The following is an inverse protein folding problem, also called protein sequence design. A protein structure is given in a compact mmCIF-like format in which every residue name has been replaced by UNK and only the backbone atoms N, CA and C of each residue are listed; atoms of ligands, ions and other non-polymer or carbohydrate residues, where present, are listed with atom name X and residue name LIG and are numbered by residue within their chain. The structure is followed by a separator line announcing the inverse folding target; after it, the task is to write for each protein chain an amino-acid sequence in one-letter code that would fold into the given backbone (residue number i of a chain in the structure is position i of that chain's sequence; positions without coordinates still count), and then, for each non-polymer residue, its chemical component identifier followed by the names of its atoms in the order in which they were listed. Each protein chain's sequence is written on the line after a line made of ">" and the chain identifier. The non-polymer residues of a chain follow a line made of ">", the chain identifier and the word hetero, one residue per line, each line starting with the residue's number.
data_IF_894259205151
#
_entry.id   IF_894259205151
#
_cell.length_a   1.000
_cell.length_b   1.000
_cell.length_c   1.000
_cell.angle_alpha   90.00
_cell.angle_beta   90.00
_cell.angle_gamma   90.00
#
_symmetry.space_group_name_H-M   'P 1'
#
loop_
_entity.id
_entity.type
_entity.pdbx_description
1 polymer ?
#
# COMPACT_ATOMS: atom_id res chain seq x y z
N UNK A 1 -8.17 8.52 -1.38
CA UNK A 1 -6.55 8.17 -0.58
C UNK A 1 -6.47 9.18 -0.27
N UNK A 2 -5.66 9.54 0.91
CA UNK A 2 -4.68 10.13 1.65
C UNK A 2 -3.32 9.85 1.14
N UNK A 3 -2.40 11.61 1.20
CA UNK A 3 -1.19 11.19 0.83
C UNK A 3 -0.13 12.49 1.49
N UNK A 4 0.97 12.55 1.80
CA UNK A 4 1.77 13.31 1.91
C UNK A 4 3.17 12.95 1.36
N UNK A 5 3.32 14.30 0.74
CA UNK A 5 5.24 14.46 0.16
C UNK A 5 6.06 14.55 1.54
N UNK A 6 6.91 13.96 0.92
CA UNK A 6 8.23 13.97 2.17
C UNK A 6 8.62 15.23 2.82
N UNK A 7 8.53 16.40 2.08
CA UNK A 7 9.17 17.91 2.11
C UNK A 7 7.87 18.56 2.75
N UNK A 8 6.28 17.66 3.05
CA UNK A 8 5.20 18.53 2.79
C UNK A 8 5.25 18.71 4.87
N UNK A 9 4.61 19.74 5.35
CA UNK A 9 3.96 19.24 6.67
C UNK A 9 3.54 18.04 7.36
N UNK A 10 2.69 17.15 6.57
CA UNK A 10 2.06 16.47 6.95
C UNK A 10 3.00 14.75 6.76
N UNK A 11 3.97 14.47 6.08
CA UNK A 11 5.07 14.12 6.06
C UNK A 11 4.91 13.38 7.30
N UNK A 12 5.36 13.58 8.48
CA UNK A 12 5.64 13.34 9.82
C UNK A 12 4.61 11.84 10.55
N UNK A 13 3.00 13.02 9.65
CA UNK A 13 2.21 12.06 10.45
C UNK A 13 1.90 10.73 9.68
N UNK A 14 2.29 10.63 8.46
CA UNK A 14 2.32 9.17 8.04
C UNK A 14 3.35 8.30 8.18
N UNK A 15 4.39 8.98 8.35
CA UNK A 15 5.82 8.18 8.17
C UNK A 15 5.54 7.26 9.74
N UNK A 16 4.99 8.53 10.69
CA UNK A 16 5.13 7.79 12.30
C UNK A 16 4.07 6.14 12.44
N UNK A 17 3.55 6.43 11.07
CA UNK A 17 2.62 5.49 11.55
C UNK A 17 3.24 3.84 10.95
N UNK A 18 4.10 4.00 10.54
CA UNK A 18 5.07 2.81 9.60
C UNK A 18 5.75 2.27 10.87
N UNK A 19 5.85 0.98 11.15
CA UNK A 19 6.28 -0.02 11.59
C UNK A 19 7.72 0.18 11.49
N UNK A 20 8.80 0.22 12.50
CA UNK A 20 10.20 0.33 12.40
C UNK A 20 11.04 -0.39 11.12
N UNK A 21 10.27 -1.51 11.08
CA UNK A 21 11.54 -1.96 9.75
C UNK A 21 11.19 -1.36 8.09
N UNK A 22 9.75 -0.71 8.28
CA UNK A 22 9.31 0.01 7.38
C UNK A 22 10.03 1.40 7.15
N UNK A 23 9.82 1.93 8.40
CA UNK A 23 10.82 3.35 8.72
C UNK A 23 12.64 3.45 7.79
N UNK A 24 13.33 2.65 8.24
CA UNK A 24 14.18 2.04 7.92
C UNK A 24 14.86 2.59 6.49
N UNK A 25 13.90 2.25 5.33
CA UNK A 25 13.98 2.60 3.62
C UNK A 25 12.54 3.19 3.09
N UNK A 26 11.92 3.52 3.73
CA UNK A 26 10.38 4.20 3.60
C UNK A 26 10.96 5.79 3.71
N UNK A 27 11.72 6.12 4.50
CA UNK A 27 12.22 7.59 4.81
C UNK A 27 12.83 8.25 3.74
N UNK A 28 13.17 7.31 2.72
CA UNK A 28 13.59 8.17 1.33
C UNK A 28 12.92 8.13 0.09
N UNK A 29 11.76 7.58 0.68
CA UNK A 29 10.42 7.96 -0.14
C UNK A 29 10.25 9.11 -0.78
N UNK A 30 9.37 9.40 -1.67
CA UNK A 30 9.21 10.90 -2.38
C UNK A 30 7.77 11.08 -1.72
N UNK A 31 6.88 9.87 -1.36
CA UNK A 31 5.31 10.15 -0.95
C UNK A 31 5.19 8.85 -0.02
N UNK A 32 4.14 9.27 0.72
CA UNK A 32 3.35 8.40 1.17
C UNK A 32 1.89 8.46 1.32
N UNK A 33 1.24 7.20 0.52
CA UNK A 33 -0.23 7.37 0.74
C UNK A 33 -0.71 5.99 1.16
N UNK A 34 -2.10 6.69 1.65
CA UNK A 34 -2.78 5.95 2.26
C UNK A 34 -3.94 5.22 1.64
N UNK A 35 -4.27 4.29 1.34
CA UNK A 35 -5.55 3.82 0.65
C UNK A 35 -6.12 3.37 1.73
N UNK A 36 -7.81 4.00 1.33
CA UNK A 36 -8.96 4.12 1.88
C UNK A 36 -9.97 3.34 0.64
N UNK A 37 -10.79 2.76 1.37
CA UNK A 37 -11.86 2.33 0.77
C UNK A 37 -13.53 2.67 1.91
N UNK A 38 -14.23 3.24 0.73
CA UNK A 38 -15.68 3.68 1.63
C UNK A 38 -16.48 2.01 1.74
N UNK A 39 -17.16 2.07 2.47
CA UNK A 39 -18.02 0.87 2.76
C UNK A 39 -19.32 0.73 2.37
N UNK A 40 -19.65 1.68 1.97
CA UNK A 40 -20.89 2.49 1.54
C UNK A 40 -21.25 3.21 -0.01
N UNK A 41 -22.32 2.67 -0.23
CA UNK A 41 -22.57 3.87 -1.64
C UNK A 41 -23.38 5.04 -1.56
N UNK A 42 -22.35 6.04 -2.29
CA UNK A 42 -22.86 7.37 -2.02
C UNK A 42 -24.23 7.53 -2.17
N UNK A 43 -24.83 7.16 -3.34
CA UNK A 43 -26.44 7.00 -4.26
C UNK A 43 -27.51 6.38 -2.83
N UNK A 44 -27.31 5.72 -1.96
CA UNK A 44 -27.96 5.37 -1.04
C UNK A 44 -27.73 4.59 -0.01
N UNK A 45 -26.28 4.47 0.61
CA UNK A 45 -25.51 4.41 2.00
C UNK A 45 -25.78 2.71 2.26
N UNK A 46 -26.25 2.45 1.64
CA UNK A 46 -26.18 0.59 1.71
C UNK A 46 -25.10 0.18 1.95
N UNK A 47 -24.21 -0.97 1.96
CA UNK A 47 -23.36 -1.52 2.56
C UNK A 47 -22.66 -2.00 0.92
N UNK A 48 -21.34 -1.48 0.65
CA UNK A 48 -20.45 -1.73 -0.43
C UNK A 48 -19.95 -2.81 -0.88
N UNK A 49 -20.24 -4.02 -0.73
CA UNK A 49 -19.34 -5.70 -0.24
C UNK A 49 -18.22 -5.56 -0.88
N UNK A 50 -17.87 -5.26 -2.32
CA UNK A 50 -17.05 -4.86 -3.30
C UNK A 50 -15.80 -4.25 -2.87
N UNK A 51 -15.95 -2.71 -2.00
CA UNK A 51 -15.02 -2.18 -1.49
C UNK A 51 -14.15 -2.19 -1.50
N UNK A 52 -13.07 -3.16 -0.98
CA UNK A 52 -11.77 -3.46 -0.84
C UNK A 52 -11.64 -4.13 -2.02
N UNK A 53 -12.08 -4.82 -2.61
CA UNK A 53 -11.91 -5.52 -4.63
C UNK A 53 -11.84 -4.43 -5.12
N UNK A 54 -12.53 -3.32 -4.78
CA UNK A 54 -12.26 -2.37 -6.32
C UNK A 54 -11.07 -0.98 -5.57
N UNK A 55 -10.98 -1.27 -4.02
CA UNK A 55 -9.66 -0.50 -3.80
C UNK A 55 -8.28 -1.16 -4.50
N UNK A 56 -8.34 -2.57 -4.39
CA UNK A 56 -7.20 -3.53 -4.59
C UNK A 56 -7.05 -3.16 -6.34
N UNK A 57 -8.23 -2.77 -6.97
CA UNK A 57 -8.09 -2.80 -8.64
C UNK A 57 -7.21 -1.20 -8.93
N UNK A 58 -8.06 -0.16 -7.98
CA UNK A 58 -7.61 1.05 -7.98
C UNK A 58 -5.75 0.79 -7.38
N UNK A 59 -5.36 0.21 -6.54
CA UNK A 59 -4.37 0.38 -6.25
C UNK A 59 -3.13 -0.56 -7.35
N UNK A 60 -3.43 -1.49 -8.10
CA UNK A 60 -2.99 -1.86 -9.40
C UNK A 60 -2.84 -1.19 -10.45
N UNK A 61 -4.10 -0.49 -11.03
CA UNK A 61 -3.49 0.47 -11.55
C UNK A 61 -2.82 1.61 -11.45
N UNK A 62 -2.94 2.23 -10.19
CA UNK A 62 -2.03 2.96 -9.74
C UNK A 62 -0.36 2.88 -9.71
N UNK A 63 0.17 1.27 -9.00
CA UNK A 63 1.30 0.95 -9.24
C UNK A 63 1.57 0.14 -10.46
N UNK A 64 1.52 -0.13 -11.71
CA UNK A 64 1.18 -0.17 -13.20
C UNK A 64 1.39 1.67 -13.83
N UNK A 65 0.81 2.45 -13.46
CA UNK A 65 1.43 3.46 -13.96
C UNK A 65 2.46 4.23 -13.46
N UNK A 66 2.53 4.30 -11.72
CA UNK A 66 3.83 4.62 -11.58
C UNK A 66 5.13 3.57 -12.25
N UNK A 67 5.10 2.35 -12.46
CA UNK A 67 5.96 1.45 -12.79
C UNK A 67 6.57 2.14 -14.36
N UNK A 68 5.41 2.39 -15.14
CA UNK A 68 5.18 2.89 -16.57
C UNK A 68 5.71 4.75 -16.35
N UNK A 69 5.81 5.14 -15.71
CA UNK A 69 6.51 6.41 -15.26
C UNK A 69 7.98 6.13 -14.52
N UNK A 70 8.67 5.27 -14.60
CA UNK A 70 9.80 4.89 -14.07
C UNK A 70 9.80 5.12 -12.15
N UNK A 71 8.67 5.05 -11.60
CA UNK A 71 8.70 4.98 -9.99
C UNK A 71 9.19 3.60 -9.54
N UNK A 72 9.09 3.47 -8.71
CA UNK A 72 9.16 2.12 -7.96
C UNK A 72 7.65 2.87 -6.97
N UNK A 73 6.42 1.81 -6.74
CA UNK A 73 5.08 1.82 -6.12
C UNK A 73 5.75 0.37 -5.02
N UNK A 74 5.74 0.90 -3.50
CA UNK A 74 5.60 -0.62 -3.12
C UNK A 74 4.60 -0.38 -1.73
N UNK A 75 3.68 -1.33 -1.82
CA UNK A 75 2.42 -1.41 -1.13
C UNK A 75 2.78 -1.88 0.18
N UNK A 76 2.81 -1.64 1.76
CA UNK A 76 3.09 -2.02 2.90
C UNK A 76 1.70 -2.58 3.31
N UNK A 77 1.82 -3.75 4.69
CA UNK A 77 1.11 -3.70 5.39
C UNK A 77 1.29 -3.47 7.08
N UNK A 78 2.61 -2.99 6.63
CA UNK A 78 3.58 -2.73 7.94
C UNK A 78 3.22 -1.38 8.80
N UNK A 79 1.83 -1.09 9.27
CA UNK A 79 1.58 0.14 10.04
C UNK A 79 0.24 -0.20 10.86
N UNK A 80 0.29 1.29 11.57
CA UNK A 80 -0.90 1.37 12.40
C UNK A 80 -2.16 1.67 11.88
N UNK A 81 -2.98 0.41 11.99
CA UNK A 81 -4.24 0.85 10.86
C UNK A 81 -5.25 1.62 11.94
N UNK A 82 -5.46 1.72 13.41
CA UNK A 82 -6.23 2.48 13.93
C UNK A 82 -5.35 3.86 14.34
N UNK A 83 -3.94 3.39 14.57
CA UNK A 83 -3.41 5.46 14.34
C UNK A 83 -3.73 5.93 13.40
N UNK A 84 -3.41 5.25 12.43
CA UNK A 84 -3.62 6.10 10.79
C UNK A 84 -5.27 6.48 10.89
N UNK A 85 -6.09 6.05 11.35
CA UNK A 85 -7.61 6.26 11.10
C UNK A 85 -7.54 7.83 12.16
N UNK A 86 -7.10 7.40 13.52
CA UNK A 86 -7.45 8.31 14.59
C UNK A 86 -6.46 10.07 13.89
N UNK A 87 -5.16 9.70 13.17
CA UNK A 87 -4.40 10.49 13.14
C UNK A 87 -5.15 11.12 11.74
N UNK A 88 -5.43 10.59 11.04
CA UNK A 88 -5.69 11.53 9.83
C UNK A 88 -7.21 11.57 9.65
N UNK A 89 -8.05 11.74 10.77
CA UNK A 89 -9.31 12.05 11.15
C UNK A 89 -10.15 11.66 10.29
N UNK A 90 -9.90 9.97 9.97
CA UNK A 90 -11.09 8.77 8.68
C UNK A 90 -11.95 8.76 9.71
N UNK A 91 -13.06 8.72 8.40
CA UNK A 91 -14.38 8.42 9.32
C UNK A 91 -14.56 7.05 9.22
N UNK A 92 -15.58 6.18 10.20
CA UNK A 92 -16.18 5.24 9.79
C UNK A 92 -16.77 4.57 9.25
N UNK A 93 -17.13 5.06 7.99
CA UNK A 93 -17.28 4.41 6.34
C UNK A 93 -16.17 4.26 6.01
N UNK A 94 -15.11 5.07 6.43
CA UNK A 94 -13.55 4.39 5.56
C UNK A 94 -13.54 3.34 6.08
N UNK A 95 -13.07 2.35 4.95
CA UNK A 95 -11.94 1.27 5.53
C UNK A 95 -10.27 1.74 5.26
N UNK A 96 -8.98 1.08 6.05
CA UNK A 96 -7.91 1.67 5.81
C UNK A 96 -7.56 0.28 5.37
N UNK A 97 -6.88 0.31 4.43
CA UNK A 97 -6.33 -0.40 3.13
C UNK A 97 -5.24 -1.22 3.24
N UNK A 98 -4.03 -0.42 2.86
CA UNK A 98 -2.82 -0.54 3.12
C UNK A 98 -2.32 1.15 2.93
N UNK A 99 -0.46 0.89 3.00
CA UNK A 99 -0.04 2.13 3.06
C UNK A 99 1.33 1.63 1.90
N UNK A 100 1.37 2.87 0.99
CA UNK A 100 2.19 2.69 -0.16
C UNK A 100 3.60 4.03 -0.07
N UNK A 101 4.92 3.54 -0.17
CA UNK A 101 5.47 4.54 -0.36
C UNK A 101 6.03 4.34 -2.13
N UNK A 102 6.04 5.82 -2.56
CA UNK A 102 6.69 5.99 -3.36
C UNK A 102 7.95 6.33 -3.99
N UNK A 103 8.76 6.16 -4.53
CA UNK A 103 10.01 6.88 -4.91
C UNK A 103 10.47 6.89 -6.67
N UNK A 104 11.39 7.42 -6.55
CA UNK A 104 12.38 6.96 -7.90
C UNK A 104 13.12 5.77 -7.50
N UNK A 105 13.90 5.30 -8.71
CA UNK A 105 14.43 3.84 -8.25
C UNK A 105 16.00 4.26 -7.51
N UNK A 106 16.56 3.85 -6.51
CA UNK A 106 18.07 3.94 -6.18
C UNK A 106 18.80 2.49 -6.02
N UNK A 107 20.17 3.10 -6.13
CA UNK A 107 21.12 1.09 -5.65
C UNK A 107 20.65 1.06 -4.45
N UNK A 108 20.40 -0.65 -4.39
CA UNK A 108 20.04 -1.12 -3.21
C UNK A 108 21.29 -1.02 -2.13
N UNK A 109 22.42 -0.65 -2.63
CA UNK A 109 23.41 -0.59 -1.55
C UNK A 109 23.21 0.74 -0.46
N UNK A 110 22.32 1.60 -0.70
CA UNK A 110 21.88 2.57 0.20
C UNK A 110 20.86 1.72 1.31
N UNK A 111 20.77 0.65 1.20
CA UNK A 111 19.66 -0.26 2.20
C UNK A 111 20.44 -1.38 2.95
N UNK A 112 20.40 -1.27 4.37
CA UNK A 112 21.15 -2.04 5.49
C UNK A 112 21.22 -3.36 4.59
N UNK A 113 22.72 -3.77 5.35
CA UNK A 113 22.85 -5.40 4.43
C UNK A 113 21.63 -6.16 4.71
N UNK A 114 21.07 -6.64 5.60
CA UNK A 114 19.46 -7.42 5.89
C UNK A 114 18.70 -7.02 4.78
N UNK A 115 18.66 -5.86 4.44
CA UNK A 115 17.17 -5.22 3.42
C UNK A 115 18.01 -6.22 2.25
N UNK A 116 18.85 -5.31 1.61
CA UNK A 116 19.66 -5.70 0.68
C UNK A 116 20.04 -7.10 -0.03
N UNK A 117 19.94 -7.57 0.95
CA UNK A 117 20.16 -9.42 0.45
C UNK A 117 18.88 -9.79 -0.16
N UNK A 118 17.21 -9.29 0.15
CA UNK A 118 16.45 -8.85 -0.22
C UNK A 118 16.00 -8.72 -1.23
N UNK A 119 17.17 -8.25 -1.59
CA UNK A 119 16.65 -7.07 -3.54
C UNK A 119 16.58 -7.85 -4.37
N UNK A 120 16.64 -9.28 -3.90
CA UNK A 120 16.34 -10.52 -5.47
C UNK A 120 15.03 -10.51 -5.90
N UNK A 121 14.18 -10.28 -7.23
CA UNK A 121 13.51 -10.35 -7.61
C UNK A 121 12.82 -12.02 -6.84
N UNK A 122 11.83 -12.16 -6.44
CA UNK A 122 11.10 -13.61 -6.40
C UNK A 122 10.00 -13.63 -7.12
N UNK A 123 10.30 -15.30 -7.70
CA UNK A 123 9.38 -15.94 -8.51
C UNK A 123 7.75 -15.48 -8.08
N UNK A 124 6.88 -15.86 -8.91
CA UNK A 124 5.46 -15.97 -9.46
C UNK A 124 5.33 -16.78 -8.99
N UNK A 125 3.99 -17.49 -7.84
CA UNK A 125 3.43 -18.68 -7.88
C UNK A 125 3.19 -19.26 -9.16
N UNK A 126 2.84 -20.32 -9.48
CA UNK A 126 2.44 -21.02 -10.57
C UNK A 126 0.60 -21.38 -10.75
N UNK A 127 0.83 -20.59 -11.90
CA UNK A 127 -0.78 -20.45 -12.22
C UNK A 127 -1.70 -21.72 -11.21
N UNK A 128 -1.52 -23.15 -11.65
CA UNK A 128 -2.21 -24.19 -10.53
C UNK A 128 -2.20 -23.67 -9.24
N UNK A 129 -1.79 -23.04 -8.88
CA UNK A 129 -1.96 -22.51 -7.46
C UNK A 129 -2.39 -21.52 -6.72
N UNK A 130 -3.20 -20.98 -7.62
CA UNK A 130 -3.64 -19.66 -8.20
C UNK A 130 -5.29 -19.62 -8.22
N UNK A 131 -5.03 -20.58 -9.37
CA UNK A 131 -6.60 -20.64 -9.79
C UNK A 131 -7.18 -22.54 -9.73
N UNK A 132 -9.00 -22.82 -9.83
CA UNK A 132 -9.21 -24.07 -9.55
C UNK A 132 -10.67 -23.37 -10.41
N UNK A 133 -10.49 -24.54 -11.21
CA UNK A 133 -11.71 -24.78 -12.20
C UNK A 133 -13.14 -25.56 -11.39
N UNK A 134 -14.26 -24.40 -11.06
CA UNK A 134 -15.23 -24.97 -10.80
C UNK A 134 -15.07 -25.15 -9.29
N UNK A 135 -14.58 -25.66 -8.06
CA UNK A 135 -14.47 -25.72 -6.76
C UNK A 135 -13.32 -25.39 -6.55
N UNK A 136 -13.16 -24.78 -5.18
CA UNK A 136 -12.21 -24.60 -4.20
C UNK A 136 -11.51 -26.06 -4.30
N UNK A 137 -9.99 -25.64 -4.81
CA UNK A 137 -9.25 -26.94 -4.62
C UNK A 137 -7.72 -26.96 -3.86
N UNK A 138 -7.71 -25.66 -3.63
CA UNK A 138 -5.87 -25.04 -2.76
C UNK A 138 -6.21 -26.28 -1.67
N UNK A 139 -5.15 -26.08 -0.91
CA UNK A 139 -4.53 -27.17 0.48
C UNK A 139 -4.15 -26.11 1.27
#
# INVERSE_FOLDING_TARGET
>A
MLYAFRDSEHWQQFFDLLVESNQVWAKNAAALILFISKTTFDYNGKPSITHSFDAGAAWENFALQGALKGYVVHGMQGFDYEGARTALKIPDEYRVEAMVAVGIPSDPDVLPEKLRAKETPSDRRKLEQTICEGRFCFK
#
